data_IF_540291853559
#
_entry.id   IF_540291853559
#
_cell.length_a   1.000
_cell.length_b   1.000
_cell.length_c   1.000
_cell.angle_alpha   90.00
_cell.angle_beta   90.00
_cell.angle_gamma   90.00
#
_symmetry.space_group_name_H-M   'P 1'
#
loop_
_entity.id
_entity.type
_entity.pdbx_description
1 polymer ?
#
# COMPACT_ATOMS: atom_id res chain seq x y z
N UNK A 1 14.10 0.25 -9.62
CA UNK A 1 14.67 0.11 -7.83
C UNK A 1 13.64 0.03 -6.49
N UNK A 2 12.55 1.43 -6.64
CA UNK A 2 11.76 1.14 -5.57
C UNK A 2 10.26 1.01 -6.01
N UNK A 3 10.17 1.08 -7.45
CA UNK A 3 8.96 0.87 -8.64
C UNK A 3 8.43 -0.79 -8.35
N UNK A 4 9.69 -1.43 -8.38
CA UNK A 4 9.55 -2.83 -8.74
C UNK A 4 9.36 -3.77 -6.86
N UNK A 5 10.26 -3.16 -6.14
CA UNK A 5 9.42 -3.54 -4.57
C UNK A 5 8.14 -3.23 -4.31
N UNK A 6 8.04 -2.10 -5.06
CA UNK A 6 6.39 -1.70 -4.52
C UNK A 6 5.49 -2.76 -5.40
N UNK A 7 5.61 -3.21 -6.68
CA UNK A 7 5.02 -4.22 -7.34
C UNK A 7 4.74 -5.20 -6.59
N UNK A 8 5.88 -5.95 -5.83
CA UNK A 8 6.53 -7.12 -5.51
C UNK A 8 5.23 -7.09 -3.95
N UNK A 9 5.49 -6.23 -3.36
CA UNK A 9 4.89 -5.70 -2.15
C UNK A 9 3.11 -6.16 -2.35
N UNK A 10 2.94 -5.25 -3.29
CA UNK A 10 0.95 -5.46 -4.03
C UNK A 10 0.77 -6.68 -4.37
N UNK A 11 1.57 -7.29 -4.97
CA UNK A 11 2.01 -8.64 -5.42
C UNK A 11 1.34 -10.20 -3.86
N UNK A 12 2.34 -9.71 -3.05
CA UNK A 12 2.78 -10.57 -1.75
C UNK A 12 1.08 -10.41 -1.23
N UNK A 13 0.83 -8.51 -0.75
CA UNK A 13 -0.30 -8.17 -0.07
C UNK A 13 -1.51 -8.99 -0.60
N UNK A 14 -1.76 -9.05 -2.45
CA UNK A 14 -2.34 -9.92 -2.50
C UNK A 14 -2.90 -11.78 -2.58
N UNK A 15 -1.96 -12.17 -1.73
CA UNK A 15 -1.69 -13.96 -1.71
C UNK A 15 -1.80 -13.69 -0.12
N UNK A 16 -1.66 -12.79 0.66
CA UNK A 16 -1.45 -12.68 1.75
C UNK A 16 -2.20 -11.58 2.62
N UNK A 17 -3.70 -12.57 2.88
CA UNK A 17 -4.80 -11.53 3.29
C UNK A 17 -4.37 -11.10 4.87
N UNK A 18 -3.75 -11.49 5.55
CA UNK A 18 -3.06 -10.66 6.49
C UNK A 18 -2.78 -9.40 6.91
N UNK A 19 -1.96 -9.56 5.42
CA UNK A 19 -0.89 -8.53 5.12
C UNK A 19 -2.13 -7.39 4.80
N UNK A 20 -2.92 -7.64 3.84
CA UNK A 20 -3.80 -7.27 3.53
C UNK A 20 -4.53 -6.17 4.46
N UNK A 21 -5.36 -7.17 5.37
CA UNK A 21 -6.04 -6.03 6.31
C UNK A 21 -4.79 -5.57 7.09
N UNK A 22 -3.66 -5.75 7.61
CA UNK A 22 -2.55 -4.74 7.95
C UNK A 22 -2.39 -3.50 7.43
N UNK A 23 -2.29 -3.60 5.48
CA UNK A 23 -2.27 -2.53 5.02
C UNK A 23 -3.82 -1.68 5.01
N UNK A 24 -4.67 -2.26 4.82
CA UNK A 24 -6.11 -1.60 5.09
C UNK A 24 -6.38 -0.68 6.57
N UNK A 25 -5.53 -1.27 7.71
CA UNK A 25 -5.69 -0.97 9.05
C UNK A 25 -4.73 0.55 8.73
N UNK A 26 -4.27 0.94 8.04
CA UNK A 26 -3.28 1.93 8.37
C UNK A 26 -3.78 3.09 8.07
N UNK A 27 -3.85 4.05 8.80
CA UNK A 27 -4.38 5.68 8.03
C UNK A 27 -4.07 6.12 6.91
N UNK A 28 -2.23 6.05 6.75
CA UNK A 28 -1.67 6.81 5.98
C UNK A 28 -0.63 5.93 5.31
N UNK A 29 0.00 6.90 3.81
CA UNK A 29 1.02 5.52 3.05
C UNK A 29 2.36 5.45 3.48
N UNK A 30 2.48 6.49 4.54
CA UNK A 30 3.66 6.48 5.19
C UNK A 30 3.64 5.36 6.06
N UNK A 31 2.61 5.10 7.20
CA UNK A 31 2.50 3.45 7.73
C UNK A 31 2.52 2.45 7.26
N UNK A 32 1.96 2.39 5.26
CA UNK A 32 2.13 1.51 4.74
C UNK A 32 3.15 1.02 4.32
N UNK A 33 4.12 2.45 3.52
CA UNK A 33 5.48 2.27 3.83
C UNK A 33 6.49 1.60 4.94
N UNK A 34 6.05 1.87 6.39
CA UNK A 34 6.57 1.19 7.51
C UNK A 34 6.27 -0.54 7.30
N UNK A 35 5.68 -0.83 7.04
CA UNK A 35 4.82 -2.38 6.50
C UNK A 35 5.68 -2.95 6.05
N UNK A 36 6.20 -2.30 4.58
CA UNK A 36 6.86 -2.54 3.75
C UNK A 36 8.35 -3.07 3.47
N UNK A 37 9.08 -2.11 4.91
CA UNK A 37 10.07 -1.76 4.96
C UNK A 37 10.47 -3.00 6.14
N UNK A 38 9.60 -3.63 6.88
CA UNK A 38 10.11 -4.32 7.69
C UNK A 38 9.53 -5.65 7.17
N UNK A 39 9.07 -5.73 6.18
CA UNK A 39 9.09 -6.96 5.26
C UNK A 39 10.43 -6.99 4.07
N UNK A 40 11.03 -6.03 4.36
CA UNK A 40 12.56 -6.11 3.39
C UNK A 40 11.94 -5.15 1.93
N UNK A 41 10.92 -4.51 1.61
CA UNK A 41 10.60 -3.40 0.78
C UNK A 41 10.80 -1.70 0.94
N UNK A 42 11.45 -1.78 -0.14
CA UNK A 42 12.21 -0.29 0.33
C UNK A 42 11.33 0.29 -0.80
N UNK A 43 10.37 0.81 -0.65
CA UNK A 43 9.56 2.12 -0.88
C UNK A 43 8.91 3.38 -0.38
N UNK A 44 8.73 4.27 -0.79
CA UNK A 44 8.29 5.86 0.10
C UNK A 44 6.60 6.05 0.06
N UNK A 45 6.13 6.17 1.41
CA UNK A 45 4.51 7.15 0.93
C UNK A 45 4.42 7.31 -0.08
N UNK A 46 5.21 8.57 -0.67
CA UNK A 46 5.21 9.41 -1.85
C UNK A 46 5.17 8.37 -2.96
N UNK A 47 5.93 7.49 -3.16
CA UNK A 47 5.68 6.56 -4.23
C UNK A 47 4.61 6.12 -4.44
N UNK A 48 4.10 5.18 -3.41
CA UNK A 48 2.44 4.95 -2.90
C UNK A 48 1.35 5.73 -3.71
N UNK A 49 1.40 7.20 -3.37
CA UNK A 49 0.90 8.10 -3.53
C UNK A 49 0.71 8.28 -5.38
N UNK A 50 2.07 8.56 -6.04
CA UNK A 50 2.05 8.11 -7.02
C UNK A 50 1.60 7.04 -7.88
N UNK A 51 1.57 6.28 -7.00
CA UNK A 51 0.65 5.05 -7.41
C UNK A 51 -0.84 5.38 -7.64
N UNK A 52 -1.16 5.81 -6.80
CA UNK A 52 -2.48 6.09 -6.56
C UNK A 52 -3.14 6.98 -7.83
N UNK A 53 -4.68 5.62 -8.30
CA UNK A 53 -4.95 5.97 -9.46
C UNK A 53 -4.41 5.31 -10.67
N UNK A 54 -3.35 4.23 -10.60
CA UNK A 54 -2.39 3.74 -10.83
C UNK A 54 -3.16 2.05 -10.88
N UNK A 55 -3.46 1.38 -11.86
CA UNK A 55 -3.76 -0.12 -11.37
C UNK A 55 -2.43 -0.99 -11.67
N UNK A 56 -1.89 -1.47 -10.60
CA UNK A 56 -0.90 -2.68 -10.56
C UNK A 56 -1.79 -3.95 -10.73
N UNK A 57 -1.56 -4.48 -11.65
CA UNK A 57 -1.79 -6.11 -11.85
C UNK A 57 -3.88 -5.91 -11.73
N UNK A 58 -3.79 -6.70 -10.55
CA UNK A 58 -5.59 -6.30 -9.84
C UNK A 58 -5.41 -5.16 -8.41
N UNK A 59 -4.56 -5.04 -8.25
CA UNK A 59 -4.51 -4.13 -7.52
C UNK A 59 -5.03 -2.74 -7.72
N UNK A 60 -6.20 -2.22 -7.41
CA UNK A 60 -5.80 -0.80 -7.56
C UNK A 60 -5.39 0.09 -6.29
N UNK A 61 -4.65 0.87 -6.33
CA UNK A 61 -4.48 1.68 -4.97
C UNK A 61 -5.54 2.82 -5.22
N UNK A 62 -6.00 3.37 -3.89
CA UNK A 62 -6.83 4.23 -4.42
C UNK A 62 -6.92 4.97 -2.99
N UNK A 63 -6.49 6.26 -3.05
CA UNK A 63 -6.32 7.37 -1.80
C UNK A 63 -7.50 7.29 -0.76
N UNK A 64 -7.89 5.92 0.24
CA UNK A 64 -8.91 6.23 1.14
C UNK A 64 -8.61 7.39 1.80
N UNK A 65 -9.72 8.15 1.91
CA UNK A 65 -10.21 9.18 2.50
C UNK A 65 -10.45 8.55 3.60
N UNK A 66 -9.57 8.78 4.29
CA UNK A 66 -10.50 8.38 5.91
C UNK A 66 -11.91 8.52 6.58
N UNK A 67 -12.76 7.57 6.44
CA UNK A 67 -13.98 7.94 6.90
C UNK A 67 -14.36 8.45 7.83
N UNK A 68 -13.55 9.48 8.43
CA UNK A 68 -13.98 10.77 9.33
C UNK A 68 -15.02 11.29 9.42
N UNK A 69 -15.94 11.17 8.23
CA UNK A 69 -17.43 11.23 9.40
C UNK A 69 -18.78 10.56 8.72
N UNK A 70 -19.01 9.22 9.56
CA UNK A 70 -19.97 8.98 9.79
C UNK A 70 -20.79 10.25 10.45
N UNK A 71 -21.90 11.04 9.89
CA UNK A 71 -22.81 11.69 10.94
C UNK A 71 -23.95 10.18 10.93
#
# INVERSE_FOLDING_TARGET
MALDQLREFLSKMQNEPGLKQQVLAQATADDVARIGLKLGYEFSGDELLRMTGQKVGKVTVNKVATPGEYN
#
